data_IF_061878287605
#
_entry.id   IF_061878287605
#
_cell.length_a   1.000
_cell.length_b   1.000
_cell.length_c   1.000
_cell.angle_alpha   90.00
_cell.angle_beta   90.00
_cell.angle_gamma   90.00
#
_symmetry.space_group_name_H-M   'P 1'
#
loop_
_entity.id
_entity.type
_entity.pdbx_description
1 polymer ?
#
# COMPACT_ATOMS: atom_id res chain seq x y z
N UNK A 1 24.93 -15.34 10.99
CA UNK A 1 23.41 -14.07 10.25
C UNK A 1 24.23 -12.74 10.51
N UNK A 2 23.48 -12.13 11.56
CA UNK A 2 23.80 -10.77 11.95
C UNK A 2 25.26 -10.43 11.71
N UNK A 3 26.29 -11.34 12.29
CA UNK A 3 27.70 -10.99 11.75
C UNK A 3 28.34 -10.76 10.67
N UNK A 4 27.52 -11.75 9.84
CA UNK A 4 27.97 -11.90 8.03
C UNK A 4 27.26 -10.74 7.41
N UNK A 5 25.71 -10.30 7.75
CA UNK A 5 25.57 -9.17 7.05
C UNK A 5 26.26 -7.72 8.03
N UNK A 6 26.50 -7.38 8.72
CA UNK A 6 28.19 -6.70 9.56
C UNK A 6 29.09 -6.51 8.85
N UNK A 7 29.72 -8.21 8.45
CA UNK A 7 30.76 -7.64 7.61
C UNK A 7 30.49 -7.84 6.15
N UNK A 8 29.57 -7.52 5.39
CA UNK A 8 29.28 -7.72 4.25
C UNK A 8 28.94 -6.10 3.70
N UNK A 9 28.23 -5.31 5.33
CA UNK A 9 27.84 -4.06 5.14
C UNK A 9 29.38 -3.09 5.36
N UNK A 10 30.24 -3.85 5.96
CA UNK A 10 31.73 -2.89 6.26
C UNK A 10 32.48 -3.75 4.66
N UNK A 11 31.99 -4.13 3.85
CA UNK A 11 32.97 -4.36 2.68
C UNK A 11 32.59 -3.58 1.73
N UNK A 12 30.79 -3.34 1.57
CA UNK A 12 30.14 -2.69 0.63
C UNK A 12 30.65 -1.33 0.86
N UNK A 13 30.87 -0.72 2.40
CA UNK A 13 31.21 0.44 2.28
C UNK A 13 32.56 0.81 1.92
N UNK A 14 33.69 0.18 2.18
CA UNK A 14 34.84 0.08 1.78
C UNK A 14 35.24 0.02 -0.03
N UNK A 15 33.74 -0.46 -0.91
CA UNK A 15 34.03 -0.66 -2.01
C UNK A 15 33.70 0.56 -2.35
N UNK A 16 32.60 1.33 -1.53
CA UNK A 16 32.21 2.20 -2.47
C UNK A 16 32.78 3.85 -2.23
N UNK A 17 33.25 3.40 -0.81
CA UNK A 17 34.60 4.44 -0.56
C UNK A 17 35.55 4.73 -1.80
N UNK A 18 35.86 3.65 -2.51
CA UNK A 18 37.20 3.47 -3.39
C UNK A 18 36.13 3.14 -4.33
N UNK A 19 35.52 3.29 -5.21
CA UNK A 19 34.70 3.46 -6.16
C UNK A 19 34.15 5.22 -6.64
N UNK A 20 34.12 5.79 -5.49
CA UNK A 20 33.23 7.09 -5.49
C UNK A 20 31.67 7.05 -5.39
N UNK A 21 31.31 5.73 -5.37
CA UNK A 21 29.66 5.73 -6.00
C UNK A 21 29.01 6.44 -4.85
N UNK A 22 27.93 7.52 -5.35
CA UNK A 22 27.60 8.14 -4.91
C UNK A 22 25.82 7.58 -5.00
N UNK A 23 25.30 7.12 -3.63
CA UNK A 23 23.70 6.99 -3.58
C UNK A 23 23.28 8.06 -4.33
N UNK A 24 21.96 7.86 -4.57
CA UNK A 24 20.71 9.35 -4.75
C UNK A 24 21.28 9.85 -3.36
N UNK A 25 21.72 11.49 -3.55
CA UNK A 25 21.45 11.85 -1.84
C UNK A 25 20.16 11.85 -1.56
N UNK A 26 20.12 11.28 -0.43
CA UNK A 26 18.85 11.18 0.27
C UNK A 26 17.68 12.80 0.09
N UNK A 27 18.54 13.60 0.15
CA UNK A 27 18.22 15.10 -0.84
C UNK A 27 17.50 14.49 -1.76
N UNK A 28 17.85 14.60 -2.89
CA UNK A 28 17.32 13.88 -4.23
C UNK A 28 16.19 13.02 -4.02
N UNK A 29 16.15 12.15 -3.24
CA UNK A 29 14.87 11.08 -2.49
C UNK A 29 13.93 12.49 -2.37
N UNK A 30 14.18 13.31 -0.84
CA UNK A 30 13.26 13.81 -0.57
C UNK A 30 12.71 15.04 -1.10
N UNK A 31 13.55 15.38 -2.38
CA UNK A 31 12.86 16.63 -3.32
C UNK A 31 11.73 15.87 -4.34
N UNK A 32 12.44 14.77 -4.68
CA UNK A 32 11.27 13.63 -5.63
C UNK A 32 9.46 13.34 -4.64
N UNK A 33 10.08 13.42 -3.62
CA UNK A 33 8.78 12.63 -2.55
C UNK A 33 8.29 14.36 -2.73
N UNK A 34 9.18 15.28 -2.64
CA UNK A 34 8.20 16.68 -2.29
C UNK A 34 7.30 16.95 -3.78
N UNK A 35 8.23 17.24 -5.08
CA UNK A 35 7.60 17.39 -6.11
C UNK A 35 6.01 16.27 -6.35
N UNK A 36 6.58 15.15 -5.81
CA UNK A 36 5.30 14.18 -6.37
C UNK A 36 3.87 14.49 -5.13
N UNK A 37 4.24 14.70 -3.78
CA UNK A 37 3.31 15.19 -3.23
C UNK A 37 2.54 16.65 -3.03
N UNK A 38 3.06 17.58 -4.08
CA UNK A 38 2.82 18.80 -4.59
C UNK A 38 2.03 18.70 -6.09
N UNK A 39 2.15 17.50 -6.71
CA UNK A 39 1.34 17.13 -7.82
C UNK A 39 2.41 17.85 -8.76
N UNK A 40 3.43 18.10 -8.79
CA UNK A 40 4.11 18.74 -9.52
C UNK A 40 5.07 17.55 -10.69
N UNK A 41 4.67 17.43 -11.70
CA UNK A 41 5.18 16.17 -12.59
C UNK A 41 6.33 16.82 -13.32
N UNK A 42 6.34 17.85 -13.45
CA UNK A 42 7.24 17.95 -14.41
C UNK A 42 8.65 18.26 -13.65
N UNK A 43 8.60 18.87 -12.40
CA UNK A 43 9.40 19.01 -11.68
C UNK A 43 9.84 17.39 -10.95
N UNK A 44 8.93 16.80 -10.66
CA UNK A 44 9.26 15.07 -10.33
C UNK A 44 10.28 14.37 -11.65
N UNK A 45 9.22 14.57 -12.49
CA UNK A 45 10.54 13.65 -13.67
C UNK A 45 11.30 14.12 -14.04
N UNK A 46 12.15 15.91 -13.76
CA UNK A 46 13.24 16.18 -13.52
C UNK A 46 14.36 15.42 -12.51
N UNK A 47 13.51 15.92 -11.32
CA UNK A 47 14.31 15.22 -9.85
C UNK A 47 14.64 13.79 -10.42
N UNK A 48 13.89 12.52 -11.15
CA UNK A 48 13.92 11.52 -11.48
C UNK A 48 14.86 11.02 -12.42
N UNK A 49 14.89 11.86 -13.44
CA UNK A 49 16.16 12.09 -14.43
C UNK A 49 17.59 12.44 -13.92
N UNK A 50 17.64 13.00 -12.83
CA UNK A 50 18.82 13.37 -12.11
C UNK A 50 18.77 12.13 -11.25
N UNK A 51 17.96 11.44 -10.44
CA UNK A 51 18.91 9.74 -9.90
C UNK A 51 19.19 8.99 -10.62
N UNK A 52 18.41 9.07 -11.92
CA UNK A 52 18.76 7.91 -12.57
C UNK A 52 20.06 8.04 -13.56
N UNK A 53 20.54 8.97 -13.69
CA UNK A 53 21.65 9.05 -14.29
C UNK A 53 22.95 9.16 -13.48
N UNK A 54 22.53 9.02 -11.66
CA UNK A 54 23.60 8.82 -11.14
C UNK A 54 24.30 7.35 -11.37
N UNK A 55 25.44 6.85 -10.79
CA UNK A 55 25.22 5.25 -10.64
C UNK A 55 24.62 4.68 -9.68
N UNK A 56 23.55 3.61 -10.23
CA UNK A 56 22.90 2.86 -9.81
C UNK A 56 24.08 1.99 -8.89
N UNK A 57 22.77 1.52 -7.04
CA UNK A 57 23.47 0.62 -6.39
C UNK A 57 22.95 -0.46 -7.12
N UNK A 58 24.28 -1.24 -7.05
CA UNK A 58 24.35 -3.09 -7.59
C UNK A 58 23.05 -3.51 -6.40
N UNK A 59 22.02 -4.26 -6.72
CA UNK A 59 21.11 -4.83 -6.09
C UNK A 59 21.54 -6.30 -5.84
N UNK A 60 21.99 -6.58 -7.01
CA UNK A 60 21.65 -8.03 -7.10
C UNK A 60 22.70 -8.11 -8.18
N UNK A 61 23.48 -9.58 -8.09
CA UNK A 61 24.27 -9.96 -9.18
C UNK A 61 24.36 -9.82 -10.74
N UNK A 62 22.56 -10.06 -10.82
CA UNK A 62 21.99 -9.84 -12.49
C UNK A 62 21.43 -8.31 -12.57
N UNK A 63 22.08 -7.74 -13.33
CA UNK A 63 21.65 -5.94 -13.53
C UNK A 63 20.43 -5.81 -13.85
N UNK A 64 19.66 -7.02 -14.64
CA UNK A 64 18.24 -6.66 -15.11
C UNK A 64 17.47 -7.33 -13.79
N UNK A 65 18.03 -7.85 -12.53
CA UNK A 65 17.29 -7.98 -11.60
C UNK A 65 17.53 -7.14 -10.37
N UNK A 66 18.87 -6.27 -10.30
CA UNK A 66 18.84 -4.73 -9.86
C UNK A 66 18.24 -3.50 -10.12
N UNK A 67 18.02 -3.71 -11.53
CA UNK A 67 16.97 -2.84 -11.88
C UNK A 67 15.45 -3.00 -11.50
N UNK A 68 14.80 -4.08 -11.54
CA UNK A 68 13.48 -4.45 -10.73
C UNK A 68 13.40 -3.92 -9.91
N UNK A 69 14.45 -4.33 -8.62
CA UNK A 69 14.25 -4.21 -7.02
C UNK A 69 14.84 -2.73 -6.79
N UNK A 70 15.26 -1.94 -7.81
CA UNK A 70 15.10 -1.02 -7.47
C UNK A 70 13.97 0.52 -7.51
N UNK A 71 13.15 -0.26 -8.96
CA UNK A 71 11.97 0.09 -9.06
C UNK A 71 10.72 -0.21 -8.70
N UNK A 72 10.95 -1.35 -7.54
CA UNK A 72 10.10 -1.63 -6.39
C UNK A 72 10.27 -0.92 -5.12
N UNK A 73 11.14 0.13 -5.07
CA UNK A 73 11.87 0.79 -4.15
C UNK A 73 10.84 1.96 -4.59
N UNK A 74 11.41 2.27 -5.99
CA UNK A 74 10.59 3.80 -6.15
C UNK A 74 9.01 3.57 -5.88
N UNK A 75 8.19 2.75 -6.40
CA UNK A 75 7.11 2.45 -6.06
C UNK A 75 7.04 2.06 -4.90
N UNK A 76 7.41 2.12 -4.13
CA UNK A 76 7.15 1.96 -2.81
C UNK A 76 6.96 3.30 -2.12
N UNK A 77 7.87 4.00 -2.43
CA UNK A 77 8.42 5.82 -2.32
C UNK A 77 7.14 6.46 -2.80
N UNK A 78 6.51 6.29 -3.90
CA UNK A 78 5.79 6.99 -4.35
C UNK A 78 4.41 6.74 -3.94
N UNK A 79 4.21 5.64 -3.23
CA UNK A 79 3.35 5.05 -2.90
C UNK A 79 2.89 5.82 -1.08
N UNK A 80 4.37 5.80 -0.85
CA UNK A 80 4.39 6.83 0.67
C UNK A 80 3.83 8.16 0.39
N UNK A 81 4.27 8.93 -0.68
CA UNK A 81 3.95 10.20 -0.71
C UNK A 81 2.92 10.74 -1.34
N UNK A 82 2.12 9.77 -1.85
CA UNK A 82 0.95 9.83 -2.24
C UNK A 82 -0.16 10.25 -1.02
N UNK A 83 0.01 8.82 -0.25
CA UNK A 83 -0.61 8.89 1.10
C UNK A 83 -0.80 10.11 1.94
N UNK A 84 0.76 10.64 1.61
CA UNK A 84 1.08 12.19 2.39
C UNK A 84 0.30 12.92 1.77
N UNK A 85 0.17 12.73 0.45
CA UNK A 85 -0.52 13.90 -0.60
C UNK A 85 -2.19 13.88 -0.09
N UNK A 86 -2.77 12.60 0.43
CA UNK A 86 -4.29 12.66 0.95
C UNK A 86 -5.28 11.82 0.17
N UNK A 87 -4.52 10.93 -0.25
CA UNK A 87 -4.83 9.51 -1.24
C UNK A 87 -4.72 8.97 -0.17
N UNK A 88 -5.87 7.59 0.05
CA UNK A 88 -6.45 6.77 0.40
C UNK A 88 -5.16 5.51 0.30
N UNK A 89 -4.72 4.69 2.05
CA UNK A 89 -3.97 4.08 1.88
C UNK A 89 -3.98 2.97 0.12
N UNK A 90 -5.81 2.49 1.01
CA UNK A 90 -6.05 0.95 -0.46
C UNK A 90 -5.57 1.75 -1.47
N UNK A 91 -6.35 3.00 -1.81
CA UNK A 91 -5.83 2.91 -3.53
C UNK A 91 -4.50 3.57 -3.75
N UNK A 92 -3.66 3.83 -2.56
CA UNK A 92 -2.49 3.71 -3.48
C UNK A 92 -1.69 2.61 -3.00
N UNK A 93 -2.15 1.47 -2.21
CA UNK A 93 -1.24 0.30 -2.65
C UNK A 93 -2.18 -0.59 -3.26
N UNK A 94 -3.33 -0.52 -3.60
CA UNK A 94 -3.61 -1.29 -5.04
C UNK A 94 -2.89 -0.56 -6.50
N UNK A 95 -2.97 0.76 -6.39
CA UNK A 95 -2.39 0.91 -7.42
C UNK A 95 -0.29 0.58 -7.20
N UNK A 96 0.13 0.14 -6.60
CA UNK A 96 1.43 -0.39 -6.27
C UNK A 96 1.43 -1.62 -6.66
N UNK A 97 0.71 -2.29 -6.14
CA UNK A 97 0.34 -3.47 -6.40
C UNK A 97 0.36 -4.06 -7.90
N UNK A 98 -0.54 -3.54 -8.80
CA UNK A 98 -0.19 -3.55 -10.49
C UNK A 98 1.06 -3.01 -10.64
N UNK A 99 1.84 -1.85 -10.59
CA UNK A 99 2.95 -1.76 -11.16
C UNK A 99 3.89 -2.22 -10.21
N UNK A 100 4.01 -2.79 -9.24
CA UNK A 100 4.84 -4.56 -8.86
C UNK A 100 4.89 -5.32 -9.58
N UNK A 101 3.82 -6.04 -10.10
CA UNK A 101 3.02 -6.63 -10.94
C UNK A 101 3.88 -6.64 -12.32
N UNK A 102 3.35 -4.98 -12.49
CA UNK A 102 4.17 -5.13 -14.50
C UNK A 102 5.71 -4.89 -13.99
N UNK A 103 6.22 -4.60 -13.16
CA UNK A 103 8.26 -4.75 -13.34
C UNK A 103 8.40 -6.09 -13.02
N UNK A 104 7.34 -7.22 -12.28
CA UNK A 104 8.00 -8.45 -12.00
C UNK A 104 8.07 -9.38 -13.47
N UNK A 105 7.17 -8.61 -14.43
CA UNK A 105 6.53 -9.20 -16.03
C UNK A 105 7.60 -8.67 -17.05
N UNK A 106 8.27 -7.75 -16.86
CA UNK A 106 8.53 -6.90 -18.03
C UNK A 106 10.33 -7.31 -18.10
N UNK A 107 11.17 -7.61 -18.93
CA UNK A 107 12.51 -8.37 -18.85
C UNK A 107 13.33 -8.04 -19.95
N UNK A 108 13.41 -6.53 -20.49
CA UNK A 108 13.56 -5.33 -21.09
C UNK A 108 13.64 -4.32 -20.27
N UNK A 109 14.91 -3.54 -19.91
CA UNK A 109 14.93 -2.55 -19.04
C UNK A 109 15.38 -1.41 -19.56
N UNK A 110 14.85 -1.59 -21.03
CA UNK A 110 14.16 0.21 -21.54
C UNK A 110 12.95 0.29 -20.65
N UNK A 111 12.24 -0.77 -21.19
CA UNK A 111 10.54 -0.65 -21.18
C UNK A 111 10.48 -0.38 -19.23
N UNK A 112 11.42 -1.03 -18.41
CA UNK A 112 11.36 -0.74 -17.18
C UNK A 112 11.84 0.53 -17.04
N UNK A 113 12.88 1.51 -17.32
CA UNK A 113 12.86 2.88 -17.14
C UNK A 113 11.94 3.36 -17.83
N UNK A 114 10.83 3.30 -18.75
CA UNK A 114 9.82 4.04 -19.34
C UNK A 114 8.70 3.99 -18.16
N UNK A 115 8.47 2.31 -17.56
CA UNK A 115 7.79 2.63 -16.54
C UNK A 115 7.77 2.86 -15.53
N UNK A 116 8.98 3.48 -14.96
CA UNK A 116 9.50 4.33 -14.01
C UNK A 116 8.62 5.51 -13.83
N UNK A 117 8.74 6.25 -15.26
CA UNK A 117 8.35 7.74 -15.59
C UNK A 117 6.49 7.50 -16.00
N UNK A 118 6.28 6.56 -16.16
CA UNK A 118 4.74 6.10 -15.77
C UNK A 118 4.16 5.63 -14.55
N UNK A 119 4.91 5.70 -13.92
CA UNK A 119 4.49 5.31 -11.87
C UNK A 119 4.59 6.49 -11.78
N UNK A 120 5.34 7.55 -12.00
CA UNK A 120 5.20 9.11 -11.26
C UNK A 120 4.24 9.69 -11.83
N UNK A 121 3.95 9.49 -12.95
CA UNK A 121 3.17 10.63 -13.78
C UNK A 121 1.48 9.47 -12.88
N UNK A 122 1.44 8.32 -13.00
CA UNK A 122 -0.04 7.99 -12.50
C UNK A 122 0.22 7.95 -11.04
N UNK A 123 1.18 7.98 -10.23
CA UNK A 123 0.73 8.52 -9.11
C UNK A 123 0.46 9.99 -8.68
N UNK A 124 1.27 11.07 -9.33
CA UNK A 124 0.12 12.29 -9.67
C UNK A 124 -0.50 12.63 -9.93
N UNK A 125 -0.65 12.05 -11.01
CA UNK A 125 -2.77 11.97 -11.39
C UNK A 125 -3.60 11.31 -10.46
N UNK A 126 -3.81 9.98 -9.34
CA UNK A 126 -4.56 10.32 -8.45
C UNK A 126 -4.22 10.94 -7.05
N UNK A 127 -3.59 11.87 -7.12
CA UNK A 127 -3.48 13.12 -6.02
C UNK A 127 -4.06 14.05 -6.62
N UNK A 128 -3.72 14.20 -8.31
CA UNK A 128 -4.61 15.39 -8.46
C UNK A 128 -6.54 15.26 -8.84
N UNK A 129 -6.57 13.81 -8.79
CA UNK A 129 -8.05 13.33 -9.49
C UNK A 129 -8.37 13.22 -7.49
N UNK A 130 -7.78 12.83 -6.61
CA UNK A 130 -8.58 12.90 -5.55
C UNK A 130 -7.95 14.36 -5.20
N UNK A 131 -7.53 15.01 -5.36
CA UNK A 131 -7.50 17.13 -4.57
C UNK A 131 -8.65 17.90 -5.70
N UNK A 132 -9.33 17.25 -6.35
CA UNK A 132 -10.39 17.82 -7.41
C UNK A 132 -11.03 18.11 -6.12
N UNK A 133 -11.46 17.23 -5.40
CA UNK A 133 -12.36 17.47 -4.43
C UNK A 133 -12.38 16.98 -2.67
N UNK A 134 -11.80 18.34 -1.86
CA UNK A 134 -10.96 18.02 -0.52
C UNK A 134 -11.97 17.60 0.34
N UNK A 135 -13.21 18.31 0.28
CA UNK A 135 -14.44 17.98 1.03
C UNK A 135 -14.79 16.61 0.87
N UNK A 136 -15.28 16.30 -0.05
CA UNK A 136 -15.64 14.16 -0.47
C UNK A 136 -14.38 13.67 0.45
N UNK A 137 -12.72 14.02 0.11
CA UNK A 137 -12.19 12.79 0.19
C UNK A 137 -12.53 13.44 2.08
N UNK A 138 -12.39 13.92 2.45
CA UNK A 138 -12.14 14.54 4.34
C UNK A 138 -13.83 13.32 4.66
N UNK A 139 -14.55 14.07 3.88
CA UNK A 139 -15.97 12.51 4.28
C UNK A 139 -15.09 11.22 4.21
N UNK A 140 -14.88 10.84 3.21
CA UNK A 140 -14.25 9.41 3.04
C UNK A 140 -13.64 9.12 4.29
N UNK A 141 -12.41 10.01 4.40
CA UNK A 141 -11.48 9.49 5.37
C UNK A 141 -11.80 9.43 6.81
N UNK A 142 -12.74 10.65 7.04
CA UNK A 142 -13.63 10.15 8.48
C UNK A 142 -14.08 9.06 8.64
N UNK A 143 -15.17 8.43 8.04
CA UNK A 143 -16.06 7.12 7.45
C UNK A 143 -14.61 5.99 7.55
N UNK A 144 -13.47 6.18 6.80
CA UNK A 144 -12.36 5.23 7.19
C UNK A 144 -11.90 5.31 8.69
N UNK A 145 -11.79 6.35 9.40
CA UNK A 145 -11.38 6.26 10.79
C UNK A 145 -12.02 5.88 11.77
N UNK A 146 -13.75 6.44 11.07
CA UNK A 146 -14.53 5.80 12.37
C UNK A 146 -14.75 4.46 12.20
N UNK A 147 -14.66 3.84 10.97
CA UNK A 147 -14.93 1.92 10.77
C UNK A 147 -13.54 1.75 11.19
N UNK A 148 -12.46 1.90 11.34
CA UNK A 148 -11.13 1.93 12.08
C UNK A 148 -11.20 1.56 13.44
N UNK A 149 -11.56 2.81 14.64
CA UNK A 149 -11.63 2.98 15.63
C UNK A 149 -13.29 1.97 16.26
N UNK A 150 -13.71 0.95 15.41
CA UNK A 150 -15.33 0.84 15.58
C UNK A 150 -15.01 -0.65 14.85
N UNK A 151 -14.11 -1.08 14.84
CA UNK A 151 -13.65 -2.23 13.82
C UNK A 151 -14.48 -4.06 14.48
N UNK A 152 -14.28 -3.55 15.74
CA UNK A 152 -14.56 -4.73 16.70
C UNK A 152 -16.13 -4.97 17.45
N UNK A 153 -16.66 -3.36 16.90
CA UNK A 153 -18.22 -3.41 17.13
C UNK A 153 -19.36 -3.46 15.95
N UNK A 154 -20.59 -3.77 16.26
CA UNK A 154 -21.46 -3.42 15.22
C UNK A 154 -21.80 -2.07 14.46
N UNK A 155 -21.00 -2.08 13.52
CA UNK A 155 -21.18 -0.67 12.83
C UNK A 155 -22.06 -0.68 11.37
N UNK A 156 -22.91 0.40 11.85
CA UNK A 156 -23.86 0.81 11.29
C UNK A 156 -23.86 2.03 9.95
N UNK A 157 -24.21 1.97 8.85
CA UNK A 157 -23.67 2.83 7.75
C UNK A 157 -24.15 4.56 8.25
N UNK A 158 -25.30 4.30 9.06
CA UNK A 158 -26.10 5.89 9.56
C UNK A 158 -24.74 6.46 10.63
N UNK A 159 -24.17 5.36 11.59
CA UNK A 159 -22.97 5.94 12.67
C UNK A 159 -21.64 6.49 11.62
N UNK A 160 -21.44 5.92 10.89
CA UNK A 160 -20.43 6.12 9.86
C UNK A 160 -20.70 7.86 9.23
N UNK A 161 -21.88 8.27 8.66
CA UNK A 161 -22.69 8.98 7.99
C UNK A 161 -22.60 10.30 9.42
N UNK A 162 -22.91 10.07 10.29
CA UNK A 162 -23.22 11.09 11.02
C UNK A 162 -21.60 11.52 11.79
N UNK A 163 -20.87 10.84 11.71
CA UNK A 163 -19.55 10.51 12.39
C UNK A 163 -18.99 11.49 10.81
N UNK A 164 -19.14 11.45 9.92
CA UNK A 164 -18.81 12.32 8.72
C UNK A 164 -19.75 13.89 8.37
N UNK A 165 -20.59 14.34 9.09
CA UNK A 165 -21.40 14.79 9.19
C UNK A 165 -22.08 15.28 7.69
N UNK A 166 -22.23 13.72 7.15
CA UNK A 166 -23.26 13.45 5.75
C UNK A 166 -24.58 12.80 6.15
N UNK A 167 -25.70 12.64 5.22
CA UNK A 167 -26.02 11.71 5.25
C UNK A 167 -25.85 10.17 4.56
N UNK A 168 -26.67 9.14 5.01
CA UNK A 168 -26.14 7.33 4.92
C UNK A 168 -25.94 7.29 3.54
N UNK A 169 -27.40 7.66 2.49
CA UNK A 169 -27.52 7.69 1.12
C UNK A 169 -25.98 8.65 0.43
N UNK A 170 -25.51 9.74 0.86
CA UNK A 170 -24.66 10.33 0.15
C UNK A 170 -23.33 9.82 0.49
N UNK A 171 -22.49 9.24 1.80
CA UNK A 171 -21.63 8.54 2.15
C UNK A 171 -21.52 7.35 2.00
N UNK A 172 -22.47 6.50 1.05
CA UNK A 172 -21.90 4.95 0.58
C UNK A 172 -22.19 5.67 -0.43
N UNK A 173 -22.82 6.53 -1.30
CA UNK A 173 -22.25 6.43 -2.98
C UNK A 173 -20.80 7.46 -3.06
N UNK A 174 -20.94 8.19 -2.49
CA UNK A 174 -19.68 9.01 -1.93
C UNK A 174 -18.35 8.01 -2.27
N UNK A 175 -18.52 7.07 -1.10
CA UNK A 175 -17.59 5.87 -0.41
C UNK A 175 -17.23 4.88 -1.55
N UNK A 176 -18.47 4.71 -2.34
CA UNK A 176 -18.21 3.89 -3.77
C UNK A 176 -17.69 4.52 -4.92
N UNK A 177 -17.36 5.79 -4.96
CA UNK A 177 -17.23 6.20 -5.91
C UNK A 177 -15.76 6.82 -5.69
N UNK A 178 -15.14 6.95 -4.61
CA UNK A 178 -13.93 7.18 -3.96
C UNK A 178 -12.96 6.00 -4.20
N UNK A 179 -13.50 4.76 -3.03
CA UNK A 179 -12.55 3.53 -2.88
C UNK A 179 -13.27 2.52 -3.92
N UNK A 180 -13.50 2.85 -4.85
CA UNK A 180 -14.47 1.96 -5.84
C UNK A 180 -15.28 0.85 -5.22
N UNK A 181 -15.07 0.69 -4.09
CA UNK A 181 -15.96 -0.77 -3.90
C UNK A 181 -17.02 0.00 -2.49
N UNK A 182 -18.09 -0.81 -2.63
CA UNK A 182 -19.53 -0.45 -1.61
C UNK A 182 -18.77 0.05 0.20
N UNK A 183 -18.93 0.80 0.92
CA UNK A 183 -18.90 0.78 2.15
C UNK A 183 -18.66 0.07 3.09
N UNK A 184 -19.60 -1.17 2.88
CA UNK A 184 -20.18 -2.89 3.14
C UNK A 184 -19.07 -3.32 3.51
N UNK A 185 -18.97 -3.42 2.22
CA UNK A 185 -17.42 -4.22 1.50
C UNK A 185 -15.86 -4.17 2.27
N UNK A 186 -16.25 -2.96 2.55
CA UNK A 186 -14.81 -2.41 2.94
C UNK A 186 -14.33 -2.86 4.02
N UNK A 187 -15.91 -2.73 4.84
CA UNK A 187 -16.02 -3.02 6.14
C UNK A 187 -15.73 -4.41 6.70
N UNK A 188 -16.19 -5.28 6.08
CA UNK A 188 -16.21 -6.86 5.90
C UNK A 188 -14.66 -7.34 5.38
N UNK A 189 -13.96 -6.34 4.75
CA UNK A 189 -12.33 -6.65 3.86
C UNK A 189 -11.60 -6.40 5.54
N UNK A 190 -11.87 -5.30 6.24
CA UNK A 190 -10.81 -5.09 7.14
C UNK A 190 -11.09 -5.76 8.40
N UNK A 191 -12.40 -6.28 8.75
CA UNK A 191 -13.24 -7.21 9.95
C UNK A 191 -12.05 -8.59 9.11
N UNK A 192 -12.22 -9.33 8.26
CA UNK A 192 -11.37 -10.06 7.80
C UNK A 192 -9.89 -10.19 8.14
N UNK A 193 -9.52 -8.89 7.46
CA UNK A 193 -7.53 -8.60 7.52
C UNK A 193 -7.57 -9.00 9.06
N UNK A 194 -8.06 -7.95 9.74
CA UNK A 194 -7.72 -7.94 11.13
C UNK A 194 -7.85 -9.23 11.54
N UNK A 195 -8.93 -10.45 11.45
CA UNK A 195 -8.83 -11.24 12.28
C UNK A 195 -8.07 -12.14 12.23
N UNK A 196 -6.83 -12.26 11.00
CA UNK A 196 -6.24 -12.94 10.89
C UNK A 196 -4.99 -13.42 11.98
N UNK A 197 -5.09 -11.83 12.50
CA UNK A 197 -3.84 -11.81 13.74
C UNK A 197 -4.32 -12.65 14.56
N UNK A 198 -5.51 -12.77 14.86
CA UNK A 198 -6.35 -13.53 16.11
C UNK A 198 -6.19 -15.14 15.98
N UNK A 199 -6.43 -15.43 14.10
CA UNK A 199 -6.09 -16.74 14.03
C UNK A 199 -4.38 -17.18 14.19
N UNK A 200 -3.45 -16.41 13.88
CA UNK A 200 -2.79 -16.47 14.20
C UNK A 200 -1.82 -16.84 15.27
N UNK A 201 -2.23 -15.31 16.06
CA UNK A 201 -1.44 -15.32 17.90
C UNK A 201 -2.51 -15.97 19.03
N UNK A 202 -3.30 -16.51 18.58
CA UNK A 202 -4.35 -16.93 19.61
C UNK A 202 -4.96 -18.20 19.22
N UNK A 203 -5.81 -18.93 20.48
CA UNK A 203 -6.10 -20.09 20.31
C UNK A 203 -7.36 -19.88 20.23
N UNK A 204 -8.29 -18.60 20.16
CA UNK A 204 -9.80 -18.30 20.29
C UNK A 204 -10.32 -19.33 18.91
N UNK A 205 -11.44 -19.68 19.35
CA UNK A 205 -12.26 -20.71 17.88
C UNK A 205 -12.75 -19.43 17.15
N UNK A 206 -13.16 -20.16 16.29
CA UNK A 206 -13.84 -19.91 15.09
C UNK A 206 -15.08 -18.86 15.10
N UNK A 207 -15.60 -19.46 16.34
CA UNK A 207 -17.42 -18.56 17.18
C UNK A 207 -16.87 -17.46 17.15
N UNK A 208 -15.18 -17.52 18.70
CA UNK A 208 -15.18 -16.47 19.38
C UNK A 208 -14.33 -15.36 18.61
N UNK A 209 -13.66 -15.52 17.12
CA UNK A 209 -13.24 -14.67 16.23
C UNK A 209 -14.30 -14.05 15.85
N UNK A 210 -15.72 -14.76 15.23
CA UNK A 210 -16.75 -14.38 14.42
C UNK A 210 -17.38 -13.19 15.60
N UNK A 211 -17.47 -13.61 16.74
CA UNK A 211 -17.97 -12.70 18.07
C UNK A 211 -17.33 -11.76 18.13
N UNK A 212 -16.25 -11.69 18.13
CA UNK A 212 -15.10 -10.59 18.49
C UNK A 212 -15.09 -9.30 17.68
N UNK A 213 -15.34 -9.94 16.19
CA UNK A 213 -15.61 -8.48 15.27
C UNK A 213 -17.18 -8.70 14.62
N UNK A 214 -18.00 -9.29 15.86
CA UNK A 214 -19.59 -8.57 15.07
C UNK A 214 -20.03 -8.74 13.97
N UNK A 215 -19.28 -10.17 13.28
CA UNK A 215 -20.21 -10.72 12.65
C UNK A 215 -21.54 -11.45 12.90
N UNK A 216 -22.42 -11.77 12.38
CA UNK A 216 -24.01 -12.02 12.46
C UNK A 216 -23.61 -13.78 12.92
N UNK A 217 -22.84 -14.44 12.43
CA UNK A 217 -22.67 -15.78 12.34
C UNK A 217 -21.37 -16.40 12.38
N UNK A 218 -20.92 -17.63 12.80
CA UNK A 218 -19.73 -18.22 12.45
C UNK A 218 -19.48 -18.65 10.64
N UNK A 219 -20.84 -18.83 10.05
CA UNK A 219 -20.56 -19.36 9.11
C UNK A 219 -20.54 -18.36 7.92
N UNK A 220 -21.19 -17.40 8.18
CA UNK A 220 -20.94 -15.92 7.22
C UNK A 220 -19.51 -15.46 7.59
N UNK A 221 -19.25 -15.26 8.42
CA UNK A 221 -17.63 -15.19 9.00
C UNK A 221 -16.47 -16.19 7.69
N UNK A 222 -16.97 -17.11 8.01
CA UNK A 222 -16.13 -18.54 7.45
C UNK A 222 -16.18 -18.14 5.49
N UNK A 223 -17.51 -17.63 5.30
CA UNK A 223 -17.57 -17.53 3.51
C UNK A 223 -17.10 -15.77 2.79
N UNK A 224 -17.26 -15.22 3.97
CA UNK A 224 -16.35 -14.21 3.58
C UNK A 224 -15.31 -13.98 3.97
N UNK A 225 -13.97 -14.93 4.89
CA UNK A 225 -12.81 -15.10 5.02
C UNK A 225 -12.44 -15.71 3.59
N UNK A 226 -12.89 -17.11 2.93
CA UNK A 226 -12.65 -17.60 1.70
C UNK A 226 -13.20 -16.49 0.50
N UNK A 227 -14.00 -16.12 0.59
CA UNK A 227 -14.45 -15.05 -0.72
C UNK A 227 -13.05 -14.24 -0.52
N UNK A 228 -12.32 -13.63 0.25
CA UNK A 228 -11.64 -12.55 0.08
C UNK A 228 -10.22 -13.30 0.49
N UNK A 229 -10.03 -14.49 1.28
CA UNK A 229 -8.32 -15.04 1.10
C UNK A 229 -8.26 -16.27 0.22
N UNK A 230 -9.40 -16.70 -0.60
CA UNK A 230 -9.15 -18.08 -1.31
C UNK A 230 -9.46 -19.44 -0.56
N UNK A 231 -9.16 -19.12 0.81
CA UNK A 231 -9.09 -20.44 1.97
C UNK A 231 -10.15 -20.17 3.01
N UNK A 232 -10.63 -21.49 3.54
CA UNK A 232 -10.86 -21.16 4.93
C UNK A 232 -10.17 -20.75 5.89
N UNK A 233 -10.98 -20.42 6.82
CA UNK A 233 -10.09 -19.69 8.49
C UNK A 233 -9.73 -21.08 9.22
N UNK A 234 -9.94 -22.16 8.93
CA UNK A 234 -9.31 -23.14 9.54
C UNK A 234 -8.42 -23.54 8.67
N UNK A 235 -8.26 -24.04 7.55
CA UNK A 235 -7.28 -24.14 6.31
C UNK A 235 -6.07 -23.03 6.65
N UNK A 236 -6.57 -22.10 6.88
CA UNK A 236 -5.35 -20.97 7.23
C UNK A 236 -4.32 -21.06 8.52
N UNK A 237 -5.34 -21.26 9.69
CA UNK A 237 -4.98 -21.77 11.17
C UNK A 237 -3.91 -22.67 10.61
N UNK A 238 -4.43 -23.83 10.06
CA UNK A 238 -3.63 -25.10 9.75
C UNK A 238 -2.12 -24.65 9.27
N UNK A 239 -2.05 -23.82 8.17
CA UNK A 239 -1.11 -23.35 7.62
C UNK A 239 0.24 -22.96 8.00
N UNK A 240 -0.32 -22.37 9.06
CA UNK A 240 0.77 -21.62 9.68
C UNK A 240 1.00 -22.38 11.20
N UNK A 241 0.41 -23.07 11.50
CA UNK A 241 0.65 -24.10 12.92
C UNK A 241 2.14 -25.12 12.25
N UNK A 242 2.14 -25.15 11.32
CA UNK A 242 3.00 -25.88 10.57
C UNK A 242 4.67 -25.49 10.48
N UNK A 243 4.63 -24.34 10.66
CA UNK A 243 6.08 -23.75 10.93
C UNK A 243 6.32 -23.37 12.12
#
# INVERSE_FOLDING_TARGET
MQQDVIKQFLNTRKENEETLFAHPSYQLEQELLHWIKQANEEKAKEVLSKINNLEKARLSHYPLRSLKNSLICSCTLFTRATIKAGVTPEYAFDLSDIYIREIEKRDDPMLLQELEYEMVTTFIKAIRDYQTDPYQNEIVDKAVHYIHDHILQPIQLQEIADAANVSANYLSTLFRKIVGFPLIEYINRKKIEESKYFLEHTNSSLLDIAILFAFCNQSYYTALFRKYNGITPKQYKQLRNIG
#
